data_IF_677232886563
#
_entry.id   IF_677232886563
#
_cell.length_a   1.000
_cell.length_b   1.000
_cell.length_c   1.000
_cell.angle_alpha   90.00
_cell.angle_beta   90.00
_cell.angle_gamma   90.00
#
_symmetry.space_group_name_H-M   'P 1'
#
loop_
_entity.id
_entity.type
_entity.pdbx_description
1 polymer ?
#
# COMPACT_ATOMS: atom_id res chain seq x y z
N UNK A 1 14.55 21.35 -14.35
CA UNK A 1 14.38 19.71 -13.96
C UNK A 1 13.55 19.18 -12.09
N UNK A 2 13.27 20.95 -12.00
CA UNK A 2 12.43 20.69 -11.16
C UNK A 2 10.79 20.54 -11.02
N UNK A 3 10.34 21.22 -12.14
CA UNK A 3 9.00 21.09 -12.63
C UNK A 3 8.41 19.74 -12.86
N UNK A 4 9.17 18.63 -13.75
CA UNK A 4 9.05 17.30 -14.04
C UNK A 4 9.00 16.42 -12.96
N UNK A 5 9.89 16.50 -11.78
CA UNK A 5 9.32 15.82 -10.40
C UNK A 5 8.74 16.37 -9.85
N UNK A 6 8.35 17.54 -9.96
CA UNK A 6 6.56 17.50 -9.19
C UNK A 6 5.51 16.95 -9.69
N UNK A 7 5.84 16.75 -11.02
CA UNK A 7 4.45 16.36 -12.27
C UNK A 7 4.74 14.41 -11.82
N UNK A 8 5.90 14.06 -12.07
CA UNK A 8 5.98 12.52 -11.34
C UNK A 8 5.02 12.47 -10.20
N UNK A 9 6.03 13.24 -8.81
CA UNK A 9 5.12 12.91 -7.73
C UNK A 9 3.69 12.82 -7.76
N UNK A 10 2.69 14.15 -8.54
CA UNK A 10 1.69 14.02 -8.62
C UNK A 10 0.69 12.67 -9.22
N UNK A 11 1.65 12.12 -10.45
CA UNK A 11 1.14 11.08 -10.95
C UNK A 11 1.35 9.50 -10.35
N UNK A 12 2.22 9.64 -9.55
CA UNK A 12 2.33 8.66 -8.27
C UNK A 12 1.99 8.30 -7.52
N UNK A 13 1.57 10.02 -6.79
CA UNK A 13 0.30 10.48 -5.85
C UNK A 13 -1.36 10.24 -6.84
N UNK A 14 -1.83 10.26 -7.69
CA UNK A 14 -3.13 10.11 -8.23
C UNK A 14 -3.07 8.58 -8.50
N UNK A 15 -2.22 7.63 -9.17
CA UNK A 15 -1.75 6.60 -9.07
C UNK A 15 -2.25 5.58 -7.56
N UNK A 16 -1.54 6.21 -6.52
CA UNK A 16 -1.75 5.40 -5.40
C UNK A 16 -3.34 5.80 -5.16
N UNK A 17 -3.98 6.56 -5.09
CA UNK A 17 -5.37 6.63 -5.08
C UNK A 17 -6.31 5.74 -6.01
N UNK A 18 -6.13 5.48 -7.15
CA UNK A 18 -6.45 4.50 -7.56
C UNK A 18 -6.63 3.54 -6.80
N UNK A 19 -5.38 2.85 -6.77
CA UNK A 19 -4.96 1.63 -5.99
C UNK A 19 -5.74 1.31 -4.99
N UNK A 20 -6.00 2.17 -4.44
CA UNK A 20 -7.06 2.66 -2.58
C UNK A 20 -8.27 2.03 -3.36
N UNK A 21 -9.07 2.28 -4.48
CA UNK A 21 -10.20 2.28 -5.15
C UNK A 21 -10.08 0.79 -5.60
N UNK A 22 -9.13 0.02 -4.86
CA UNK A 22 -9.41 -1.73 -5.73
C UNK A 22 -9.90 -2.29 -4.74
N UNK A 23 -9.80 -2.47 -3.51
CA UNK A 23 -10.00 -2.74 -2.36
C UNK A 23 -11.67 -2.67 -1.73
N UNK A 24 -12.43 -1.80 -2.04
CA UNK A 24 -13.90 -1.41 -2.07
C UNK A 24 -14.41 -1.97 -3.65
N UNK A 25 -13.76 -1.74 -4.81
CA UNK A 25 -14.07 -2.63 -5.70
C UNK A 25 -14.42 -3.64 -6.05
N UNK A 26 -13.18 -4.71 -5.13
CA UNK A 26 -13.24 -5.58 -5.02
C UNK A 26 -14.69 -6.66 -3.89
N UNK A 27 -14.71 -5.60 -2.46
CA UNK A 27 -15.73 -5.97 -2.31
C UNK A 27 -17.00 -6.03 -2.81
N UNK A 28 -17.42 -5.24 -3.47
CA UNK A 28 -18.76 -5.13 -4.31
C UNK A 28 -18.91 -6.39 -5.18
N UNK A 29 -17.96 -6.39 -5.64
CA UNK A 29 -17.86 -7.95 -6.73
C UNK A 29 -17.96 -9.46 -5.78
N UNK A 30 -17.34 -9.22 -5.08
CA UNK A 30 -17.31 -10.19 -3.74
C UNK A 30 -18.47 -10.55 -3.19
N UNK A 31 -19.18 -9.20 -2.80
CA UNK A 31 -20.92 -9.14 -2.45
C UNK A 31 -22.10 -9.87 -3.61
N UNK A 32 -21.92 -8.86 -4.80
CA UNK A 32 -22.82 -9.13 -5.83
C UNK A 32 -22.59 -10.74 -6.31
N UNK A 33 -21.61 -11.78 -6.05
CA UNK A 33 -21.69 -13.03 -6.14
C UNK A 33 -22.05 -13.81 -5.60
N UNK A 34 -22.47 -13.40 -4.42
CA UNK A 34 -23.29 -14.13 -3.06
C UNK A 34 -24.61 -13.76 -2.52
N UNK A 35 -25.12 -14.97 -2.12
CA UNK A 35 -26.40 -15.28 -1.91
C UNK A 35 -26.98 -13.65 -0.95
N UNK A 36 -28.41 -12.75 -1.17
CA UNK A 36 -28.20 -12.21 -0.26
C UNK A 36 -28.65 -12.14 1.17
N UNK A 37 -28.73 -13.21 1.46
CA UNK A 37 -29.07 -13.48 2.74
C UNK A 37 -27.47 -13.63 3.55
N UNK A 38 -26.28 -13.56 2.73
CA UNK A 38 -25.16 -13.57 3.84
C UNK A 38 -24.06 -12.45 2.77
N UNK A 39 -24.61 -11.23 2.35
CA UNK A 39 -24.11 -10.17 1.47
C UNK A 39 -23.60 -9.67 2.45
N UNK A 40 -24.18 -9.07 3.56
CA UNK A 40 -23.79 -8.24 4.96
C UNK A 40 -22.61 -8.69 5.45
N UNK A 41 -22.73 -10.13 5.76
CA UNK A 41 -21.18 -10.81 6.34
C UNK A 41 -20.60 -10.69 6.00
N UNK A 42 -20.26 -10.28 4.57
CA UNK A 42 -19.51 -10.97 3.10
C UNK A 42 -18.64 -9.29 3.44
N UNK A 43 -18.90 -8.29 2.85
CA UNK A 43 -19.10 -6.96 3.25
C UNK A 43 -18.52 -6.62 4.46
N UNK A 44 -19.11 -6.56 5.54
CA UNK A 44 -18.22 -6.97 7.12
C UNK A 44 -16.28 -7.23 7.05
N UNK A 45 -16.33 -8.05 6.37
CA UNK A 45 -15.51 -9.08 6.81
C UNK A 45 -14.02 -8.21 5.62
N UNK A 46 -14.68 -8.26 4.92
CA UNK A 46 -13.92 -7.47 3.56
C UNK A 46 -13.81 -6.31 4.15
N UNK A 47 -14.36 -5.29 4.85
CA UNK A 47 -14.14 -4.27 5.42
C UNK A 47 -12.91 -4.18 6.39
N UNK A 48 -13.26 -5.35 7.06
CA UNK A 48 -12.23 -5.26 8.60
C UNK A 48 -10.95 -6.12 7.79
N UNK A 49 -10.41 -6.35 6.62
CA UNK A 49 -9.45 -6.80 5.65
C UNK A 49 -9.10 -5.55 5.37
N UNK A 50 -9.55 -4.20 5.10
CA UNK A 50 -9.00 -2.74 4.79
C UNK A 50 -8.00 -2.40 5.95
N UNK A 51 -8.92 -2.33 7.20
CA UNK A 51 -7.90 -2.33 8.35
C UNK A 51 -7.01 -2.50 9.14
N UNK A 52 -6.76 -3.68 7.89
CA UNK A 52 -5.12 -3.91 8.01
C UNK A 52 -4.03 -3.33 7.84
N UNK A 53 -4.61 -1.87 7.32
CA UNK A 53 -3.33 -0.92 7.04
C UNK A 53 -2.14 -0.67 7.98
N UNK A 54 -2.34 -1.05 9.20
CA UNK A 54 -1.47 -1.30 10.47
C UNK A 54 -0.58 -2.12 10.28
N UNK A 55 -0.63 -3.21 8.87
CA UNK A 55 0.40 -4.00 8.71
C UNK A 55 0.98 -3.74 7.32
N UNK A 56 0.56 -2.81 6.79
CA UNK A 56 1.22 -2.18 5.37
C UNK A 56 2.15 -1.20 5.68
N UNK A 57 2.27 -0.52 6.81
CA UNK A 57 3.24 0.38 7.82
C UNK A 57 4.74 -0.62 8.09
N UNK A 58 4.00 -1.96 8.86
CA UNK A 58 5.34 -2.16 8.82
C UNK A 58 5.85 -3.64 7.91
N UNK A 59 5.15 -3.58 6.39
CA UNK A 59 5.59 -4.23 5.18
C UNK A 59 6.02 -3.44 4.38
N UNK A 60 6.10 -2.48 4.46
CA UNK A 60 6.33 -1.10 3.93
C UNK A 60 7.82 -0.71 4.69
N UNK A 61 8.35 -0.87 5.07
CA UNK A 61 9.02 -0.90 6.08
C UNK A 61 10.25 -1.69 5.79
N UNK A 62 9.61 -2.77 5.63
CA UNK A 62 10.17 -3.82 5.51
C UNK A 62 10.62 -4.17 3.52
N UNK A 63 10.12 -3.75 2.91
CA UNK A 63 10.05 -3.81 1.89
C UNK A 63 11.34 -2.57 1.34
N UNK A 64 10.85 -1.64 1.67
CA UNK A 64 11.47 -0.17 1.06
C UNK A 64 13.14 -0.16 1.76
N UNK A 65 13.00 -1.03 3.08
CA UNK A 65 14.87 -1.23 3.40
C UNK A 65 15.92 -1.70 2.74
N UNK A 66 15.35 -1.36 1.22
CA UNK A 66 16.58 -2.21 0.37
C UNK A 66 17.47 -1.34 0.13
N UNK A 67 18.66 -1.47 0.88
CA UNK A 67 19.90 -0.17 0.86
C UNK A 67 20.11 -0.44 2.57
N UNK A 68 19.90 -1.24 3.77
CA UNK A 68 20.28 -1.17 4.70
C UNK A 68 20.97 -2.56 4.94
N UNK A 69 21.53 -3.25 6.41
CA UNK A 69 21.80 -4.62 6.71
C UNK A 69 20.92 -5.37 6.36
N UNK A 70 21.72 -6.35 5.13
CA UNK A 70 20.64 -7.14 5.06
C UNK A 70 21.09 -8.47 5.49
N UNK A 71 20.50 -9.03 5.95
CA UNK A 71 20.75 -10.90 6.01
C UNK A 71 20.29 -11.83 4.83
N UNK A 72 21.79 -11.39 4.27
CA UNK A 72 22.10 -12.01 2.99
C UNK A 72 21.35 -11.92 1.85
N UNK A 73 20.65 -10.65 1.42
CA UNK A 73 19.55 -9.53 0.44
C UNK A 73 18.09 -10.35 0.41
N UNK A 74 17.92 -11.29 1.47
CA UNK A 74 16.46 -11.62 1.39
C UNK A 74 15.94 -10.84 2.30
N UNK A 75 16.15 -10.08 3.56
CA UNK A 75 15.85 -9.44 4.54
C UNK A 75 16.56 -8.34 4.73
N UNK A 76 15.89 -6.97 4.36
CA UNK A 76 16.45 -6.01 4.91
C UNK A 76 15.71 -5.45 5.75
N UNK A 77 16.48 -5.13 7.56
CA UNK A 77 16.04 -4.50 8.72
C UNK A 77 17.06 -3.23 8.49
N UNK A 78 16.94 -1.99 8.73
CA UNK A 78 17.34 -0.76 8.49
C UNK A 78 16.32 0.30 9.01
N UNK A 79 16.47 1.54 8.81
CA UNK A 79 16.02 2.74 9.24
C UNK A 79 14.42 2.65 9.45
N UNK A 80 13.86 2.81 10.61
CA UNK A 80 12.62 2.66 10.84
C UNK A 80 11.74 4.01 10.38
N UNK A 81 11.31 3.90 9.11
CA UNK A 81 10.78 5.34 8.23
C UNK A 81 11.59 5.99 7.39
N UNK A 82 11.53 7.15 7.14
CA UNK A 82 12.43 8.15 6.05
C UNK A 82 13.17 8.93 6.66
N UNK A 83 14.41 7.93 7.16
CA UNK A 83 16.12 8.78 7.56
C UNK A 83 17.00 8.64 6.87
N UNK A 84 16.82 9.74 6.15
CA UNK A 84 17.67 10.30 4.74
C UNK A 84 17.29 11.07 3.36
N UNK A 85 17.87 11.89 2.84
CA UNK A 85 17.77 12.74 1.61
C UNK A 85 16.68 12.32 1.11
N UNK A 86 15.08 13.31 1.16
CA UNK A 86 13.95 12.65 0.84
C UNK A 86 14.02 12.15 -1.04
N UNK A 87 14.95 12.29 -1.50
CA UNK A 87 15.02 12.22 -3.21
C UNK A 87 15.07 10.44 -3.00
N UNK A 88 15.29 9.31 -2.39
CA UNK A 88 15.79 8.45 -2.70
C UNK A 88 14.19 7.22 -2.55
N UNK A 89 13.40 7.86 -2.16
CA UNK A 89 12.68 7.17 -1.69
C UNK A 89 11.22 6.78 -2.73
N UNK A 90 11.37 7.66 -3.73
CA UNK A 90 10.75 7.53 -4.98
C UNK A 90 11.12 7.96 -6.20
N UNK A 91 12.29 8.49 -6.35
CA UNK A 91 13.20 8.50 -7.44
C UNK A 91 14.73 8.25 -7.08
#
# INVERSE_FOLDING_TARGET
MEITTYVDNLWVLMAGILVMFMHPGFMLVETGFTRAKNSVNIVIKNFYGLHSWFNYLLGFWICFSYGGTSLGGFLAYGNFFLEGESLTYFF
#
